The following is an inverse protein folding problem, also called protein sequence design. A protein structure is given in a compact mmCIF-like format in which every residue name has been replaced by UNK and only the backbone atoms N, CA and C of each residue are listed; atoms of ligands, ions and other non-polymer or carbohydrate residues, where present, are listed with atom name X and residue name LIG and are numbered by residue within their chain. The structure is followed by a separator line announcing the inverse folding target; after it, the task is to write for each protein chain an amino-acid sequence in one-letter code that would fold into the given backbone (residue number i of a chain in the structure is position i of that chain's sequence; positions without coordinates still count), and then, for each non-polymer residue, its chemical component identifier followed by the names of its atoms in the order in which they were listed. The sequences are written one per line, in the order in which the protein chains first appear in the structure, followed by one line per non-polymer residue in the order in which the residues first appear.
data_IF_305314769663
#
_entry.id   IF_305314769663
#
_cell.length_a   1.000
_cell.length_b   1.000
_cell.length_c   1.000
_cell.angle_alpha   90.00
_cell.angle_beta   90.00
_cell.angle_gamma   90.00
#
_symmetry.space_group_name_H-M   'P 1'
#
loop_
_entity.id
_entity.type
_entity.pdbx_description
1 polymer ?
#
# COMPACT_ATOMS: atom_id res chain seq x y z
N UNK A 1 4.14 -16.51 -24.41
CA UNK A 1 2.74 -16.75 -23.74
C UNK A 1 4.21 -17.84 -22.56
N UNK A 2 4.55 -17.53 -21.30
CA UNK A 2 5.36 -18.33 -20.58
C UNK A 2 4.05 -18.38 -19.81
N UNK A 3 4.26 -19.65 -19.37
CA UNK A 3 3.13 -19.95 -18.27
C UNK A 3 4.18 -20.20 -17.14
N UNK A 4 4.08 -19.18 -15.95
CA UNK A 4 4.13 -19.40 -14.64
C UNK A 4 3.22 -20.96 -13.79
N UNK A 5 3.96 -22.10 -13.88
CA UNK A 5 3.88 -22.75 -13.05
C UNK A 5 3.99 -22.43 -11.44
N UNK A 6 2.86 -22.13 -10.68
CA UNK A 6 2.66 -21.80 -9.24
C UNK A 6 3.26 -23.19 -8.48
N UNK A 7 4.58 -23.65 -8.12
CA UNK A 7 5.12 -24.80 -7.16
C UNK A 7 4.36 -24.10 -5.69
N UNK A 8 3.71 -25.40 -5.40
CA UNK A 8 2.41 -24.96 -4.48
C UNK A 8 2.96 -24.73 -2.71
N UNK A 9 3.84 -23.51 -2.65
CA UNK A 9 4.12 -22.60 -1.62
C UNK A 9 3.06 -21.97 -1.31
N UNK A 10 2.30 -21.43 -0.22
CA UNK A 10 1.61 -20.52 0.00
C UNK A 10 2.31 -19.36 -0.09
N UNK A 11 1.54 -18.57 -1.46
CA UNK A 11 2.24 -17.45 -1.94
C UNK A 11 1.42 -16.25 -0.72
N UNK A 12 2.56 -16.00 0.39
CA UNK A 12 1.96 -14.75 1.70
C UNK A 12 1.83 -13.93 0.41
N UNK A 13 0.09 -13.74 0.15
CA UNK A 13 0.21 -11.82 -0.52
C UNK A 13 0.48 -10.53 0.29
N UNK A 14 0.64 -10.03 -0.52
CA UNK A 14 1.02 -8.43 0.61
C UNK A 14 1.52 -7.80 -0.43
N UNK A 15 2.12 -6.80 0.19
CA UNK A 15 2.01 -5.22 -1.22
C UNK A 15 4.04 -4.96 -0.95
N UNK A 16 4.41 -4.84 -1.86
CA UNK A 16 5.51 -3.81 -1.90
C UNK A 16 5.50 -2.70 -2.60
N UNK A 17 6.82 -1.47 -2.05
CA UNK A 17 6.80 -0.59 -2.25
C UNK A 17 8.33 -0.35 -2.50
N UNK A 18 8.90 -0.37 -3.93
CA UNK A 18 10.04 -0.04 -4.56
C UNK A 18 10.41 1.58 -5.01
N UNK A 19 11.16 2.17 -4.56
CA UNK A 19 11.45 3.55 -4.75
C UNK A 19 13.00 4.16 -5.13
N UNK A 20 13.31 4.50 -6.02
CA UNK A 20 14.52 4.81 -6.61
C UNK A 20 15.54 5.66 -5.01
N UNK A 21 16.65 5.17 -5.03
CA UNK A 21 17.11 5.65 -3.87
C UNK A 21 17.74 6.92 -3.85
N UNK A 22 17.50 7.88 -5.39
CA UNK A 22 17.52 9.23 -4.90
C UNK A 22 16.38 10.09 -5.10
N UNK A 23 15.18 8.95 -4.77
CA UNK A 23 13.96 9.73 -4.00
C UNK A 23 14.07 10.23 -2.32
N UNK A 24 13.89 10.98 -2.01
CA UNK A 24 13.52 11.61 -0.44
C UNK A 24 12.49 10.82 0.22
N UNK A 25 12.54 9.41 -0.20
CA UNK A 25 10.96 8.56 0.78
C UNK A 25 11.85 7.49 1.66
N UNK A 26 10.48 7.27 2.47
CA UNK A 26 11.20 6.56 3.39
C UNK A 26 9.97 5.56 3.67
N UNK A 27 9.34 4.20 4.26
CA UNK A 27 8.69 3.92 5.10
C UNK A 27 7.56 4.50 6.01
N UNK A 28 6.52 4.19 6.15
CA UNK A 28 5.55 4.71 6.90
C UNK A 28 5.55 3.68 7.73
N UNK A 29 4.86 3.76 9.18
CA UNK A 29 4.03 2.31 9.85
C UNK A 29 2.36 2.53 9.25
N UNK A 30 1.74 1.55 9.01
CA UNK A 30 0.41 1.16 8.21
C UNK A 30 -0.33 1.03 9.65
N UNK A 31 -1.65 1.65 10.15
CA UNK A 31 -2.04 0.97 11.40
C UNK A 31 -2.79 0.60 10.92
N UNK A 32 -3.27 -0.35 12.12
CA UNK A 32 -4.08 -1.74 11.50
C UNK A 32 -5.28 -1.78 10.85
N UNK A 33 -5.28 -2.52 9.96
CA UNK A 33 -5.84 -2.47 9.31
C UNK A 33 -6.87 -4.14 9.27
N UNK A 34 -8.55 -4.72 8.82
CA UNK A 34 -9.05 -5.29 8.73
C UNK A 34 -8.94 -6.93 8.00
N UNK A 35 -9.40 -6.03 6.98
CA UNK A 35 -9.68 -6.84 5.78
C UNK A 35 -8.90 -6.50 4.66
N UNK A 36 -8.00 -5.63 4.71
CA UNK A 36 -7.06 -5.46 3.52
C UNK A 36 -5.51 -5.23 4.19
N UNK A 37 -4.62 -5.56 3.51
CA UNK A 37 -3.16 -5.73 3.76
C UNK A 37 -2.43 -4.35 2.94
N UNK A 38 -1.41 -3.37 4.08
CA UNK A 38 -0.90 -2.24 2.73
C UNK A 38 0.12 -2.24 3.35
N UNK A 39 1.00 -1.26 2.39
CA UNK A 39 2.61 -0.56 2.21
C UNK A 39 2.59 0.12 2.33
N UNK A 40 3.05 1.45 2.55
CA UNK A 40 3.43 2.78 2.23
C UNK A 40 4.79 3.29 2.86
N UNK A 41 4.61 4.48 2.21
CA UNK A 41 5.99 5.60 1.94
C UNK A 41 5.68 6.95 1.98
N UNK A 42 6.39 7.50 2.54
CA UNK A 42 6.31 9.23 2.61
C UNK A 42 7.61 9.60 1.40
N UNK A 43 6.68 10.60 0.52
CA UNK A 43 7.43 10.74 -0.43
C UNK A 43 7.54 12.72 -0.07
N UNK A 44 9.11 13.40 0.28
CA UNK A 44 9.52 14.69 0.55
C UNK A 44 9.44 14.94 -1.01
N UNK A 45 8.80 16.19 -1.54
CA UNK A 45 8.52 16.86 -2.47
C UNK A 45 8.99 18.40 -1.83
N UNK A 46 10.11 18.87 -2.64
CA UNK A 46 10.65 19.46 -2.52
C UNK A 46 9.79 21.29 -3.47
N UNK A 47 9.70 22.29 -1.86
CA UNK A 47 8.91 23.12 -2.15
C UNK A 47 7.03 23.28 -1.71
N UNK A 48 7.18 21.81 -1.50
CA UNK A 48 5.48 21.05 -1.70
C UNK A 48 5.38 20.24 0.20
N UNK A 49 3.84 19.91 0.45
CA UNK A 49 3.69 19.31 1.48
C UNK A 49 4.18 17.94 1.25
N UNK A 50 4.62 17.45 2.16
CA UNK A 50 5.05 15.95 1.81
C UNK A 50 3.66 14.81 1.26
N UNK A 51 4.26 13.85 0.15
CA UNK A 51 2.75 13.09 -0.23
C UNK A 51 3.34 11.98 0.40
N UNK A 52 2.37 11.24 0.95
CA UNK A 52 1.74 9.94 1.40
C UNK A 52 1.52 8.83 0.18
N UNK A 53 2.29 8.11 0.03
CA UNK A 53 1.68 6.89 -1.23
C UNK A 53 2.07 5.64 -0.21
N UNK A 54 0.48 4.32 -0.48
CA UNK A 54 0.24 3.12 0.03
C UNK A 54 -0.27 2.59 -1.05
N UNK A 55 0.30 1.59 -1.26
CA UNK A 55 0.10 0.07 -1.96
C UNK A 55 -1.27 -0.67 -1.08
N UNK A 56 -1.98 -1.25 -1.40
CA UNK A 56 -2.93 -1.81 -0.61
C UNK A 56 -3.71 -3.32 -1.61
N UNK A 57 -4.05 -4.09 -0.72
CA UNK A 57 -4.42 -5.71 -1.21
C UNK A 57 -5.57 -5.81 -0.42
N UNK A 58 -6.50 -6.09 -1.14
CA UNK A 58 -7.84 -6.09 -0.43
C UNK A 58 -7.96 -7.50 -0.55
N UNK A 59 -7.88 -8.79 -0.36
CA UNK A 59 -7.96 -10.18 -0.53
C UNK A 59 -9.34 -10.21 -0.43
N UNK A 60 -9.88 -10.98 -1.97
CA UNK A 60 -11.46 -11.58 -1.97
C UNK A 60 -11.43 -13.07 -0.72
N UNK A 61 -12.88 -12.86 -0.15
CA UNK A 61 -14.03 -12.30 -0.50
C UNK A 61 -14.13 -11.46 0.42
N UNK A 62 -13.05 -10.68 0.87
CA UNK A 62 -13.16 -9.60 2.16
C UNK A 62 -13.83 -8.67 1.76
N UNK A 63 -14.65 -7.57 2.48
CA UNK A 63 -14.99 -6.22 2.28
C UNK A 63 -14.33 -5.29 2.41
N UNK A 64 -14.69 -4.14 1.52
CA UNK A 64 -14.01 -3.00 1.77
C UNK A 64 -14.72 -2.22 2.87
N UNK A 65 -13.65 -1.98 3.68
CA UNK A 65 -14.35 -1.21 4.93
C UNK A 65 -14.30 0.18 5.19
N UNK A 66 -15.19 1.07 4.97
CA UNK A 66 -15.05 2.73 4.88
C UNK A 66 -13.89 2.85 6.29
N UNK A 67 -14.15 2.13 7.91
CA UNK A 67 -12.95 2.39 8.43
C UNK A 67 -12.01 2.00 8.30
N UNK A 68 -11.21 1.05 7.22
CA UNK A 68 -9.84 0.93 6.84
C UNK A 68 -9.40 2.07 5.77
N UNK A 69 -10.21 2.89 4.89
CA UNK A 69 -9.90 3.83 4.11
C UNK A 69 -9.61 5.07 5.28
N UNK A 70 -10.51 5.18 6.08
CA UNK A 70 -10.37 6.41 6.57
C UNK A 70 -9.15 6.18 7.44
N UNK A 71 -8.37 5.12 8.29
CA UNK A 71 -7.10 5.39 8.75
C UNK A 71 -6.07 5.09 8.20
N UNK A 72 -6.32 4.87 6.52
CA UNK A 72 -5.64 5.04 5.68
C UNK A 72 -5.44 6.55 5.56
N UNK A 73 -6.58 7.47 5.23
CA UNK A 73 -6.67 8.67 4.55
C UNK A 73 -6.16 9.24 5.77
N UNK A 74 -5.98 9.17 6.92
CA UNK A 74 -5.71 9.73 8.28
C UNK A 74 -3.89 10.32 8.06
N UNK A 75 -3.52 9.11 7.54
CA UNK A 75 -1.63 8.90 7.51
C UNK A 75 -1.00 10.50 6.80
N UNK A 76 -1.68 11.33 6.41
CA UNK A 76 -1.55 12.57 5.74
C UNK A 76 -2.65 13.32 4.96
N UNK A 77 -1.86 14.92 5.23
CA UNK A 77 -3.12 15.84 4.45
C UNK A 77 -3.03 15.28 3.17
N UNK A 78 -1.84 14.65 2.38
CA UNK A 78 -1.72 14.55 0.77
C UNK A 78 -1.70 13.05 0.66
N UNK A 79 -2.75 11.78 0.78
CA UNK A 79 -2.60 10.88 0.55
C UNK A 79 -3.10 9.74 -1.02
N UNK A 80 -2.32 8.94 -1.46
CA UNK A 80 -2.04 8.27 -2.88
C UNK A 80 -2.74 7.10 -2.63
N UNK A 81 -3.85 6.55 -2.20
CA UNK A 81 -3.98 4.99 -2.85
C UNK A 81 -4.29 4.46 -3.62
N UNK A 82 -3.18 3.15 -3.82
CA UNK A 82 -3.25 2.22 -5.18
C UNK A 82 -2.86 0.81 -5.01
N UNK A 83 -3.73 0.40 -6.00
CA UNK A 83 -3.30 -1.71 -5.91
C UNK A 83 -4.68 -2.04 -6.22
N UNK A 84 -4.98 -3.34 -5.55
CA UNK A 84 -5.82 -3.95 -5.22
C UNK A 84 -7.02 -3.93 -4.31
N UNK A 85 -8.44 -3.46 -4.57
CA UNK A 85 -8.91 -2.78 -3.90
C UNK A 85 -10.76 -3.89 -4.08
N UNK A 86 -10.19 -4.88 -4.74
CA UNK A 86 -10.86 -6.44 -5.30
C UNK A 86 -11.72 -6.82 -4.21
#
# INVERSE_FOLDING_TARGET
MSNYERTGHTVVRGTALYYRRSLHCGPINIPPLTNMEATGCRLAMTGHSTLVIVSVYLPSPKRLLRRDLRALFALGDAVILFGDFN
#
